data_IF_100704232630
#
_entry.id   IF_100704232630
#
_cell.length_a   1.000
_cell.length_b   1.000
_cell.length_c   1.000
_cell.angle_alpha   90.00
_cell.angle_beta   90.00
_cell.angle_gamma   90.00
#
_symmetry.space_group_name_H-M   'P 1'
#
loop_
_entity.id
_entity.type
_entity.pdbx_description
1 polymer ?
#
# COMPACT_ATOMS: atom_id res chain seq x y z
N UNK A 1 6.52 31.22 16.01
CA UNK A 1 5.50 29.97 15.62
C UNK A 1 6.52 28.95 15.58
N UNK A 2 6.49 27.50 16.56
CA UNK A 2 6.69 26.53 17.10
C UNK A 2 7.27 25.87 15.26
N UNK A 3 8.03 25.51 14.96
CA UNK A 3 8.21 25.16 13.43
C UNK A 3 7.70 23.62 13.57
N UNK A 4 6.66 22.94 13.25
CA UNK A 4 6.07 21.46 13.30
C UNK A 4 7.24 20.79 12.42
N UNK A 5 7.49 19.41 12.92
CA UNK A 5 8.63 18.68 12.49
C UNK A 5 7.40 17.39 11.82
N UNK A 6 6.74 17.49 10.86
CA UNK A 6 5.97 16.28 10.39
C UNK A 6 6.94 14.89 9.80
N UNK A 7 7.33 13.99 10.50
CA UNK A 7 7.92 12.94 10.72
C UNK A 7 6.89 11.67 10.37
N UNK A 8 5.51 11.70 10.28
CA UNK A 8 4.84 10.52 10.10
C UNK A 8 4.52 10.20 8.74
N UNK A 9 5.42 10.17 8.04
CA UNK A 9 4.86 9.94 6.44
C UNK A 9 4.34 8.50 6.26
N UNK A 10 4.75 7.57 7.23
CA UNK A 10 4.34 6.22 6.86
C UNK A 10 2.81 6.19 7.52
N UNK A 11 2.19 7.31 8.37
CA UNK A 11 1.00 7.26 8.07
C UNK A 11 -0.43 7.82 6.92
N UNK A 12 0.55 8.91 6.40
CA UNK A 12 -0.01 9.66 5.36
C UNK A 12 0.86 10.75 5.15
N UNK A 13 1.22 10.91 3.78
CA UNK A 13 2.33 12.27 2.98
C UNK A 13 1.30 13.29 2.92
N UNK A 14 2.17 14.68 2.85
CA UNK A 14 1.52 15.57 2.42
C UNK A 14 1.19 15.82 0.99
N UNK A 15 0.24 16.48 0.93
CA UNK A 15 -0.01 16.19 -0.69
C UNK A 15 0.74 16.94 -2.03
N UNK A 16 1.13 16.28 -2.91
CA UNK A 16 2.01 16.99 -3.90
C UNK A 16 1.08 18.37 -4.41
N UNK A 17 1.74 19.56 -4.72
CA UNK A 17 1.04 20.47 -5.60
C UNK A 17 0.65 20.41 -6.95
N UNK A 18 1.10 19.28 -7.63
CA UNK A 18 0.51 19.03 -8.94
C UNK A 18 -0.77 18.07 -8.58
N UNK A 19 -0.32 17.36 -7.52
CA UNK A 19 -1.82 16.75 -7.39
C UNK A 19 -2.93 17.44 -7.06
N UNK A 20 -2.52 18.54 -6.31
CA UNK A 20 -3.81 19.60 -5.64
C UNK A 20 -4.06 19.89 -7.00
N UNK A 21 -3.06 21.14 -8.04
CA UNK A 21 -3.93 21.55 -9.06
C UNK A 21 -4.51 20.98 -9.99
N UNK A 22 -4.43 19.37 -10.38
CA UNK A 22 -5.04 18.67 -10.70
C UNK A 22 -6.22 18.11 -10.75
N UNK A 23 -6.37 18.06 -8.86
CA UNK A 23 -8.07 18.08 -8.40
C UNK A 23 -8.68 19.08 -8.65
N UNK A 24 -8.09 20.48 -8.59
CA UNK A 24 -8.38 21.45 -8.49
C UNK A 24 -9.34 21.81 -10.33
N UNK A 25 -8.27 21.45 -11.32
CA UNK A 25 -8.83 21.65 -12.69
C UNK A 25 -9.89 20.79 -12.67
N UNK A 26 -9.96 19.34 -12.28
CA UNK A 26 -10.59 18.50 -12.35
C UNK A 26 -12.44 18.85 -11.72
N UNK A 27 -12.24 19.66 -10.85
CA UNK A 27 -13.11 20.01 -10.28
C UNK A 27 -13.95 20.77 -10.48
N UNK A 28 -13.45 21.64 -12.02
CA UNK A 28 -14.11 22.69 -12.32
C UNK A 28 -15.21 21.93 -13.69
N UNK A 29 -14.74 20.42 -13.97
CA UNK A 29 -15.75 19.89 -14.69
C UNK A 29 -16.55 19.06 -13.63
N UNK A 30 -17.99 19.51 -13.67
CA UNK A 30 -18.69 18.36 -12.18
C UNK A 30 -20.00 17.30 -13.05
N UNK A 31 -19.52 17.09 -14.45
CA UNK A 31 -20.08 16.33 -15.13
C UNK A 31 -20.07 14.96 -14.59
N UNK A 32 -21.05 13.85 -14.93
CA UNK A 32 -20.83 12.38 -14.06
C UNK A 32 -20.52 11.72 -15.98
N UNK A 33 -19.08 10.98 -15.60
CA UNK A 33 -18.42 10.29 -16.40
C UNK A 33 -19.21 9.41 -17.48
N UNK A 34 -19.80 8.78 -16.93
CA UNK A 34 -20.66 8.02 -17.68
C UNK A 34 -21.87 8.16 -18.09
N UNK A 35 -22.37 9.48 -18.26
CA UNK A 35 -23.21 10.65 -19.20
C UNK A 35 -22.50 10.38 -20.73
N UNK A 36 -24.01 11.16 -21.49
CA UNK A 36 -23.33 10.75 -23.26
C UNK A 36 -22.99 12.34 -23.33
N UNK A 37 -23.50 13.13 -22.69
CA UNK A 37 -23.44 14.32 -23.33
C UNK A 37 -21.81 15.15 -23.36
N UNK A 38 -22.04 15.95 -24.08
CA UNK A 38 -20.50 16.82 -24.52
C UNK A 38 -19.71 16.55 -23.04
N UNK A 39 -20.24 17.53 -21.98
CA UNK A 39 -19.36 17.96 -20.66
C UNK A 39 -19.18 16.98 -19.91
N UNK A 40 -19.34 15.78 -19.80
CA UNK A 40 -19.04 14.75 -19.25
C UNK A 40 -18.18 13.56 -20.24
N UNK A 41 -18.27 13.98 -21.41
CA UNK A 41 -16.97 13.36 -22.35
C UNK A 41 -15.63 14.03 -21.72
N UNK A 42 -15.26 15.08 -21.49
CA UNK A 42 -14.29 15.92 -20.81
C UNK A 42 -14.10 15.12 -19.67
N UNK A 43 -14.52 14.54 -18.68
CA UNK A 43 -14.60 14.18 -17.56
C UNK A 43 -14.27 12.69 -17.49
N UNK A 44 -14.72 12.61 -18.43
CA UNK A 44 -14.30 10.56 -18.80
C UNK A 44 -12.63 10.71 -19.50
N UNK A 45 -12.64 11.72 -20.28
CA UNK A 45 -10.99 11.54 -20.79
C UNK A 45 -10.20 12.36 -19.68
N UNK A 46 -10.71 12.97 -18.35
CA UNK A 46 -9.97 13.24 -17.01
C UNK A 46 -9.30 11.89 -16.81
N UNK A 47 -10.66 10.86 -16.53
CA UNK A 47 -10.58 9.66 -15.52
C UNK A 47 -9.40 8.70 -16.74
N UNK A 48 -9.92 8.36 -18.10
CA UNK A 48 -8.86 7.69 -18.68
C UNK A 48 -7.49 8.34 -19.00
N UNK A 49 -7.26 9.26 -18.80
CA UNK A 49 -5.43 10.14 -19.28
C UNK A 49 -5.07 9.92 -17.73
N UNK A 50 -5.81 9.76 -16.45
CA UNK A 50 -5.26 9.52 -15.24
C UNK A 50 -5.02 7.97 -15.05
N UNK A 51 -6.01 7.05 -15.98
CA UNK A 51 -5.54 5.52 -15.75
C UNK A 51 -4.40 5.34 -16.81
N UNK A 52 -4.16 5.91 -17.80
CA UNK A 52 -3.15 5.98 -18.59
C UNK A 52 -1.85 6.50 -18.02
N UNK A 53 -1.56 7.22 -17.11
CA UNK A 53 -0.46 7.63 -16.48
C UNK A 53 -0.13 7.07 -15.49
N UNK A 54 -1.39 6.44 -14.63
CA UNK A 54 -1.28 5.12 -13.86
C UNK A 54 -0.15 3.87 -14.28
N UNK A 55 -0.84 3.51 -15.03
CA UNK A 55 -0.38 2.04 -15.92
C UNK A 55 1.02 2.44 -16.86
N UNK A 56 1.26 3.89 -17.38
CA UNK A 56 2.73 3.82 -17.52
C UNK A 56 3.56 3.64 -16.53
N UNK A 57 3.32 4.58 -16.03
CA UNK A 57 3.92 4.61 -14.48
C UNK A 57 4.34 2.97 -13.61
N UNK A 58 3.39 2.37 -14.05
CA UNK A 58 3.63 0.56 -13.60
C UNK A 58 4.23 -0.11 -14.16
N UNK A 59 4.06 0.75 -15.42
CA UNK A 59 4.87 -0.28 -16.76
C UNK A 59 3.20 -1.58 -17.37
N UNK A 60 2.46 -1.08 -17.52
CA UNK A 60 1.26 -2.11 -17.47
C UNK A 60 0.15 -1.49 -18.69
N UNK A 61 -0.58 -1.66 -19.17
CA UNK A 61 -1.73 -1.55 -20.09
C UNK A 61 -2.70 -0.60 -19.01
N UNK A 62 -3.68 0.07 -19.32
CA UNK A 62 -4.77 0.71 -18.52
C UNK A 62 -5.53 0.10 -18.25
N UNK A 63 -6.15 -1.32 -18.80
CA UNK A 63 -7.54 -1.96 -18.62
C UNK A 63 -6.73 -2.98 -17.58
N UNK A 64 -5.87 -2.88 -16.90
CA UNK A 64 -5.49 -3.48 -16.31
C UNK A 64 -5.32 -2.34 -14.71
N UNK A 65 -5.91 -1.83 -14.39
CA UNK A 65 -5.78 0.05 -13.14
C UNK A 65 -7.43 -0.18 -13.14
N UNK A 66 -7.74 -0.08 -11.76
CA UNK A 66 -9.05 -0.26 -11.22
C UNK A 66 -8.93 0.82 -9.80
N UNK A 67 -9.46 1.72 -10.26
CA UNK A 67 -9.47 2.66 -9.00
C UNK A 67 -10.51 2.61 -7.88
N UNK A 68 -10.21 2.54 -6.79
CA UNK A 68 -11.02 2.08 -5.57
C UNK A 68 -10.69 3.36 -4.42
N UNK A 69 -11.05 3.12 -3.35
CA UNK A 69 -11.50 4.33 -2.34
C UNK A 69 -10.00 4.64 -1.44
N UNK A 70 -9.32 3.09 -2.00
CA UNK A 70 -7.81 3.24 -0.88
C UNK A 70 -7.40 1.99 -1.23
N UNK A 71 -6.15 1.44 0.00
CA UNK A 71 -5.54 0.23 -0.11
C UNK A 71 -6.80 -0.67 0.85
N UNK A 72 -7.17 -0.23 1.86
CA UNK A 72 -8.02 -1.33 2.03
C UNK A 72 -9.20 -1.83 1.22
N UNK A 73 -9.88 -0.98 0.31
CA UNK A 73 -10.61 -1.11 -0.58
C UNK A 73 -9.88 -2.75 -1.66
N UNK A 74 -8.99 -2.11 -1.77
CA UNK A 74 -8.36 -2.73 -2.77
C UNK A 74 -7.74 -4.02 -2.72
N UNK A 75 -6.84 -4.32 -1.20
CA UNK A 75 -6.60 -5.52 -0.17
C UNK A 75 -7.79 -6.28 -0.40
N UNK A 76 -8.85 -6.13 0.36
CA UNK A 76 -9.89 -7.28 0.18
C UNK A 76 -10.71 -7.56 -0.75
N UNK A 77 -10.53 -6.25 -1.87
CA UNK A 77 -11.20 -7.00 -3.56
C UNK A 77 -10.38 -7.86 -4.21
N UNK A 78 -8.86 -7.60 -4.04
CA UNK A 78 -8.03 -8.56 -4.39
C UNK A 78 -8.31 -10.21 -3.53
N UNK A 79 -8.22 -9.85 -2.49
CA UNK A 79 -8.40 -11.16 -1.78
C UNK A 79 -9.82 -12.07 -1.57
N UNK A 80 -11.17 -11.12 -1.58
CA UNK A 80 -12.20 -12.15 -1.38
C UNK A 80 -13.08 -11.91 -3.05
N UNK A 81 -12.22 -10.97 -4.19
CA UNK A 81 -13.03 -11.27 -5.29
C UNK A 81 -12.22 -12.56 -5.99
N UNK A 82 -10.94 -13.21 -5.28
CA UNK A 82 -10.48 -13.82 -6.15
C UNK A 82 -10.46 -15.58 -5.29
N UNK A 83 -10.60 -15.46 -4.29
CA UNK A 83 -10.77 -16.41 -3.12
C UNK A 83 -12.02 -17.05 -2.73
N UNK A 84 -12.93 -18.63 -3.59
CA UNK A 84 -13.77 -18.95 -3.66
C UNK A 84 -14.43 -19.10 -2.07
N UNK A 85 -15.57 -19.54 -1.64
CA UNK A 85 -16.30 -19.63 -0.74
C UNK A 85 -15.64 -21.36 -0.37
N UNK A 86 -15.22 -21.23 0.96
CA UNK A 86 -14.52 -22.36 1.35
C UNK A 86 -12.69 -22.75 0.77
N UNK A 87 -12.47 -21.98 0.03
CA UNK A 87 -11.17 -21.25 -0.72
C UNK A 87 -9.64 -21.12 0.50
N UNK A 88 -8.58 -21.96 -0.30
CA UNK A 88 -7.59 -21.08 0.99
C UNK A 88 -7.04 -20.23 0.43
N UNK A 89 -6.46 -19.37 1.59
CA UNK A 89 -5.12 -17.82 1.69
C UNK A 89 -4.10 -17.76 2.38
N UNK A 90 -2.76 -17.57 1.45
CA UNK A 90 -1.90 -18.04 2.81
C UNK A 90 -1.68 -15.85 2.43
N UNK A 91 -1.23 -15.99 3.56
CA UNK A 91 -0.39 -14.36 4.22
C UNK A 91 0.51 -14.49 5.00
N UNK A 92 1.41 -13.40 5.39
CA UNK A 92 2.31 -13.29 6.55
C UNK A 92 1.65 -12.59 7.85
N UNK A 93 2.27 -12.82 9.14
CA UNK A 93 2.03 -12.34 10.39
C UNK A 93 1.70 -10.85 10.69
N UNK A 94 2.88 -10.07 9.68
CA UNK A 94 2.90 -8.82 9.43
C UNK A 94 2.37 -7.90 8.76
N UNK A 95 1.48 -8.44 7.97
CA UNK A 95 0.31 -7.75 6.98
C UNK A 95 -0.24 -6.24 7.43
N UNK A 96 -0.42 -5.71 6.85
CA UNK A 96 -1.61 -4.22 7.07
C UNK A 96 -2.78 -5.21 8.03
N UNK A 97 -3.71 -4.62 8.77
CA UNK A 97 -4.68 -5.43 9.34
C UNK A 97 -6.13 -5.54 7.92
N UNK A 98 -5.88 -4.45 7.11
CA UNK A 98 -6.47 -4.50 6.17
C UNK A 98 -6.85 -5.84 5.10
N UNK A 99 -5.40 -6.42 5.05
CA UNK A 99 -5.15 -7.94 4.63
C UNK A 99 -5.71 -9.19 5.92
N UNK A 100 -4.87 -8.92 6.77
CA UNK A 100 -5.34 -9.61 7.97
C UNK A 100 -6.53 -9.93 8.70
N UNK A 101 -7.31 -9.41 8.28
CA UNK A 101 -8.94 -9.32 8.54
C UNK A 101 -9.71 -9.74 7.65
N UNK A 102 -9.06 -9.32 6.11
CA UNK A 102 -10.00 -10.24 4.83
C UNK A 102 -9.42 -11.08 4.56
N UNK A 103 -8.29 -11.54 5.63
CA UNK A 103 -7.69 -13.08 4.90
C UNK A 103 -8.66 -13.85 6.07
N UNK A 104 -8.68 -13.48 7.38
CA UNK A 104 -9.62 -13.86 8.67
C UNK A 104 -10.79 -14.06 7.90
N UNK A 105 -11.45 -13.22 7.16
CA UNK A 105 -13.10 -13.18 6.56
C UNK A 105 -12.88 -14.52 5.89
N UNK A 106 -12.32 -15.32 4.87
CA UNK A 106 -12.15 -16.42 4.32
C UNK A 106 -12.38 -17.54 5.39
N UNK A 107 -11.35 -17.07 6.23
CA UNK A 107 -11.58 -18.60 7.61
C UNK A 107 -12.92 -18.44 7.75
N UNK A 108 -13.49 -17.31 8.27
CA UNK A 108 -15.00 -17.36 9.01
C UNK A 108 -15.94 -17.69 7.94
N UNK A 109 -15.82 -17.60 6.90
CA UNK A 109 -16.66 -18.15 5.48
C UNK A 109 -16.44 -19.57 5.62
N UNK A 110 -16.00 -20.50 6.37
CA UNK A 110 -15.41 -21.71 6.08
C UNK A 110 -14.27 -22.33 5.51
N UNK A 111 -13.34 -21.36 4.92
CA UNK A 111 -12.26 -21.41 4.08
C UNK A 111 -11.08 -21.56 4.87
N UNK A 112 -9.98 -21.61 4.80
CA UNK A 112 -8.47 -21.69 5.17
C UNK A 112 -7.38 -20.44 5.24
N UNK A 113 -6.72 -20.25 5.92
CA UNK A 113 -6.07 -19.23 6.22
C UNK A 113 -4.62 -19.73 6.70
N UNK A 114 -3.50 -19.52 5.79
CA UNK A 114 -2.07 -20.07 6.19
C UNK A 114 -1.25 -19.36 6.36
N UNK A 115 -0.72 -18.73 7.41
CA UNK A 115 0.30 -18.03 8.16
C UNK A 115 1.52 -18.79 7.73
N UNK A 116 2.43 -17.69 6.82
CA UNK A 116 3.86 -17.96 6.62
C UNK A 116 4.87 -17.38 8.09
N UNK A 117 5.89 -18.28 7.88
CA UNK A 117 7.10 -18.13 8.65
C UNK A 117 7.63 -16.87 8.09
N UNK A 118 8.09 -15.69 9.10
CA UNK A 118 9.06 -14.38 8.96
C UNK A 118 10.20 -14.92 9.64
N UNK A 119 11.23 -14.49 9.40
CA UNK A 119 12.88 -13.99 10.05
C UNK A 119 12.40 -13.18 10.96
N UNK A 120 13.50 -12.85 11.74
CA UNK A 120 13.80 -11.85 12.86
C UNK A 120 13.70 -10.52 12.34
N UNK A 121 13.61 -10.02 11.44
CA UNK A 121 13.22 -9.17 10.59
C UNK A 121 12.11 -8.92 10.01
N UNK A 122 11.32 -9.83 9.85
CA UNK A 122 9.52 -9.84 9.20
C UNK A 122 10.02 -10.29 7.63
N UNK A 123 10.83 -10.55 7.04
CA UNK A 123 10.92 -11.58 5.48
C UNK A 123 10.31 -12.58 5.71
N UNK A 124 9.84 -12.63 4.71
CA UNK A 124 9.42 -14.24 4.56
C UNK A 124 9.95 -15.03 4.14
N UNK A 125 10.10 -16.23 4.78
CA UNK A 125 11.34 -17.46 4.74
C UNK A 125 10.41 -18.21 3.57
N UNK A 126 11.39 -18.53 2.71
CA UNK A 126 11.07 -18.76 0.99
C UNK A 126 10.50 -20.47 1.45
N UNK A 127 11.27 -20.76 2.45
CA UNK A 127 10.62 -22.54 2.31
C UNK A 127 9.50 -22.90 3.14
N UNK A 128 8.85 -22.06 4.13
CA UNK A 128 7.45 -21.92 4.28
C UNK A 128 6.57 -21.38 3.07
N UNK A 129 6.91 -20.29 2.20
CA UNK A 129 6.00 -20.82 1.05
C UNK A 129 6.32 -21.67 0.24
N UNK A 130 7.22 -22.15 -0.20
CA UNK A 130 6.86 -23.26 -0.55
C UNK A 130 6.26 -24.44 0.18
N UNK A 131 6.24 -24.60 1.42
CA UNK A 131 5.68 -26.03 1.87
C UNK A 131 4.09 -25.37 1.79
N UNK A 132 3.71 -24.10 1.91
CA UNK A 132 2.54 -23.63 1.59
C UNK A 132 1.58 -23.39 0.07
N UNK A 133 2.56 -23.63 -0.51
CA UNK A 133 2.40 -23.83 -1.89
C UNK A 133 1.64 -25.38 -2.68
N UNK A 134 2.45 -26.28 -2.04
CA UNK A 134 2.06 -27.99 -1.70
C UNK A 134 0.49 -27.98 -1.57
N UNK A 135 0.02 -27.17 -0.82
CA UNK A 135 -1.46 -27.52 -0.69
C UNK A 135 -2.50 -26.91 -2.20
N UNK A 136 -1.93 -26.28 -2.68
CA UNK A 136 -2.84 -25.31 -3.91
C UNK A 136 -3.68 -24.41 -3.34
N UNK A 137 -3.45 -23.61 -2.73
CA UNK A 137 -3.78 -21.98 -2.16
C UNK A 137 -4.37 -21.51 -3.68
N UNK A 138 -5.67 -20.85 -3.36
CA UNK A 138 -5.90 -19.92 -4.50
C UNK A 138 -5.52 -18.46 -4.39
N UNK A 139 -4.48 -17.95 -3.18
CA UNK A 139 -4.05 -16.88 -3.55
C UNK A 139 -2.85 -17.15 -2.49
N UNK A 140 -2.24 -16.53 -2.59
CA UNK A 140 -1.05 -15.47 -1.84
C UNK A 140 -0.91 -14.45 -1.47
N UNK A 141 -1.20 -13.25 -0.09
CA UNK A 141 -0.90 -12.05 -0.20
C UNK A 141 0.05 -11.84 0.47
N UNK A 142 0.71 -10.74 0.10
CA UNK A 142 1.93 -10.41 0.57
C UNK A 142 2.05 -8.58 0.90
N UNK A 143 2.59 -8.56 1.69
CA UNK A 143 2.91 -7.15 1.70
C UNK A 143 4.67 -6.71 0.71
N UNK A 144 4.58 -5.71 -0.02
CA UNK A 144 5.75 -5.25 -0.47
C UNK A 144 6.90 -5.05 0.55
N UNK A 145 6.16 -3.91 1.22
CA UNK A 145 7.32 -3.23 2.21
C UNK A 145 6.26 -2.94 3.54
N UNK A 146 6.60 -2.85 4.59
CA UNK A 146 5.72 -3.46 5.82
C UNK A 146 6.63 -1.48 6.76
N UNK A 147 4.86 -1.26 6.74
CA UNK A 147 4.91 0.46 7.24
C UNK A 147 5.63 0.51 8.78
N UNK A 148 5.45 -0.47 9.54
CA UNK A 148 6.17 0.02 10.92
C UNK A 148 7.80 -0.56 10.84
N UNK A 149 8.18 -1.52 10.55
CA UNK A 149 9.77 -1.93 10.34
C UNK A 149 10.43 -1.31 9.80
N UNK A 150 9.39 -1.37 8.16
CA UNK A 150 10.38 -0.72 6.46
C UNK A 150 11.01 -1.94 6.34
N UNK A 151 10.47 -3.26 6.68
CA UNK A 151 10.95 -4.51 5.81
C UNK A 151 10.61 -4.39 4.28
N UNK A 152 11.32 -4.72 3.46
CA UNK A 152 11.33 -4.94 1.93
C UNK A 152 11.14 -6.22 1.72
N UNK A 153 10.35 -7.06 1.05
CA UNK A 153 9.92 -8.25 0.93
C UNK A 153 10.81 -8.59 -0.79
N UNK A 154 11.53 -9.79 -0.59
CA UNK A 154 11.64 -9.87 -2.20
C UNK A 154 10.84 -10.52 -2.82
N UNK A 155 10.03 -9.69 -3.44
CA UNK A 155 8.46 -10.05 -4.30
C UNK A 155 9.20 -10.96 -5.39
N UNK A 156 10.35 -10.28 -6.22
CA UNK A 156 10.40 -11.30 -7.33
C UNK A 156 10.78 -12.92 -7.02
N UNK A 157 11.25 -13.32 -5.98
CA UNK A 157 11.59 -14.44 -6.16
C UNK A 157 10.42 -14.81 -5.05
N UNK A 158 9.50 -14.35 -4.44
CA UNK A 158 7.94 -15.41 -4.19
C UNK A 158 7.26 -15.22 -5.19
N UNK A 159 7.58 -14.07 -6.36
CA UNK A 159 6.54 -14.56 -6.89
C UNK A 159 7.05 -15.67 -7.88
N UNK A 160 8.10 -15.99 -8.20
CA UNK A 160 8.49 -17.28 -9.22
C UNK A 160 8.34 -18.23 -8.12
N UNK A 161 8.07 -18.73 -7.06
CA UNK A 161 7.85 -19.72 -6.65
C UNK A 161 6.01 -19.85 -6.49
N UNK A 162 5.54 -18.47 -6.36
CA UNK A 162 3.62 -18.90 -6.72
C UNK A 162 3.37 -18.89 -8.12
N UNK A 163 4.15 -18.25 -9.37
CA UNK A 163 3.90 -19.10 -10.73
C UNK A 163 4.47 -20.30 -11.00
N UNK A 164 5.37 -21.44 -10.85
CA UNK A 164 5.84 -22.30 -10.61
C UNK A 164 4.76 -23.26 -9.92
N UNK A 165 4.16 -22.82 -9.01
CA UNK A 165 2.98 -23.38 -8.24
C UNK A 165 2.07 -23.68 -8.42
N UNK A 166 1.60 -22.41 -9.84
CA UNK A 166 0.40 -21.68 -11.02
C UNK A 166 -1.03 -21.32 -9.30
N UNK A 167 -0.61 -20.41 -8.89
CA UNK A 167 -0.90 -20.21 -7.51
C UNK A 167 -0.79 -18.49 -7.54
N UNK A 168 -1.73 -18.17 -7.85
CA UNK A 168 -1.83 -16.26 -7.24
C UNK A 168 -1.17 -15.18 -6.79
N UNK A 169 -1.04 -14.85 -7.19
CA UNK A 169 0.02 -13.63 -6.32
C UNK A 169 -0.69 -11.83 -5.96
N UNK A 170 -1.43 -11.93 -4.98
CA UNK A 170 -1.69 -10.16 -4.30
C UNK A 170 -0.40 -9.75 -3.72
N UNK A 171 -0.17 -8.68 -3.92
CA UNK A 171 1.33 -7.94 -3.20
C UNK A 171 -0.02 -6.02 -2.86
N UNK A 172 0.24 -6.43 -1.38
CA UNK A 172 -0.05 -5.00 -0.96
C UNK A 172 1.30 -4.24 -0.62
N UNK A 173 1.34 -3.47 -1.79
CA UNK A 173 1.90 -1.85 -2.53
C UNK A 173 1.86 -0.90 -2.45
N UNK A 174 0.82 -0.40 -0.98
CA UNK A 174 -0.04 0.32 -0.30
C UNK A 174 1.52 1.43 0.04
N UNK A 175 2.79 0.86 0.75
CA UNK A 175 4.33 1.68 1.12
C UNK A 175 5.27 1.70 -0.19
N UNK A 176 4.82 0.73 -0.89
CA UNK A 176 5.73 0.71 -1.86
C UNK A 176 5.60 1.52 -3.07
N UNK A 177 4.32 1.75 -3.81
CA UNK A 177 4.03 2.49 -4.70
C UNK A 177 4.40 3.93 -4.29
N UNK A 178 5.38 4.52 -5.65
CA UNK A 178 6.04 5.47 -5.92
C UNK A 178 7.05 5.68 -5.08
N UNK A 179 7.79 4.90 -3.71
CA UNK A 179 8.53 4.69 -3.49
C UNK A 179 9.88 3.65 -3.60
N UNK A 180 9.25 2.63 -4.21
CA UNK A 180 10.04 1.68 -4.79
C UNK A 180 9.99 1.52 -6.50
N UNK A 181 10.78 0.52 -7.12
CA UNK A 181 10.34 -0.15 -8.04
C UNK A 181 9.76 -1.22 -7.91
N UNK A 182 8.32 -1.50 -9.04
CA UNK A 182 7.76 -2.71 -8.75
C UNK A 182 7.76 -3.36 -9.56
N UNK A 183 8.43 -4.93 -10.03
CA UNK A 183 8.61 -5.31 -11.25
C UNK A 183 7.41 -6.05 -10.95
N UNK A 184 6.30 -5.81 -12.32
CA UNK A 184 5.13 -6.47 -12.27
C UNK A 184 5.15 -8.59 -12.40
N UNK A 185 6.29 -8.51 -13.15
CA UNK A 185 6.48 -10.20 -13.51
C UNK A 185 5.92 -10.46 -11.99
N UNK A 186 5.02 -11.94 -12.28
CA UNK A 186 4.15 -12.85 -11.79
C UNK A 186 3.45 -12.18 -10.31
N UNK A 187 2.93 -10.81 -10.62
CA UNK A 187 2.47 -10.31 -9.52
C UNK A 187 0.95 -10.43 -10.60
N UNK A 188 -0.67 -11.09 -9.79
CA UNK A 188 -1.39 -10.93 -10.34
C UNK A 188 -2.13 -9.98 -10.03
N UNK A 189 -2.13 -9.62 -8.71
CA UNK A 189 -3.05 -8.35 -8.49
C UNK A 189 -2.35 -7.25 -7.36
N UNK A 190 -2.31 -5.98 -7.20
CA UNK A 190 -1.48 -5.34 -6.61
C UNK A 190 -2.14 -4.20 -6.16
N UNK A 191 -2.23 -3.83 -4.97
CA UNK A 191 -2.69 -2.72 -3.97
C UNK A 191 -1.96 -1.44 -3.82
N UNK A 192 -2.85 -0.23 -4.20
CA UNK A 192 -2.11 0.98 -3.71
C UNK A 192 -2.67 1.95 -3.35
N UNK A 193 -2.00 2.88 -2.27
CA UNK A 193 -3.33 4.03 -1.75
C UNK A 193 -2.45 5.48 -1.99
N UNK A 194 -3.04 6.28 -2.61
CA UNK A 194 -3.00 7.89 -3.04
C UNK A 194 -2.05 8.18 -2.06
N UNK A 195 -2.62 8.49 -0.76
CA UNK A 195 -2.34 9.38 0.38
C UNK A 195 -0.99 9.00 0.89
N UNK A 196 -0.29 7.85 1.12
CA UNK A 196 1.19 7.41 0.77
C UNK A 196 2.39 7.92 -0.14
N UNK A 197 1.85 8.13 -1.08
CA UNK A 197 2.81 8.56 -2.34
C UNK A 197 2.39 10.46 -2.62
N UNK A 198 1.86 11.02 -1.69
CA UNK A 198 1.76 12.43 -1.93
C UNK A 198 0.49 12.91 -2.59
N UNK A 199 -1.21 11.59 -3.15
CA UNK A 199 -1.96 11.78 -3.26
C UNK A 199 -2.95 12.06 -2.60
N UNK A 200 -4.31 12.52 -3.09
CA UNK A 200 -5.90 12.53 -1.82
C UNK A 200 -5.96 11.24 -0.99
N UNK A 201 -6.40 11.63 -0.12
CA UNK A 201 -7.13 10.50 0.83
C UNK A 201 -8.19 10.07 0.07
N UNK A 202 -8.61 8.99 0.35
CA UNK A 202 -10.18 8.34 -0.32
C UNK A 202 -10.35 8.13 -1.57
N UNK A 203 -8.83 7.65 -2.15
CA UNK A 203 -8.44 7.27 -2.96
C UNK A 203 -7.06 6.37 -3.38
N UNK A 204 -7.07 5.13 -3.77
CA UNK A 204 -6.24 4.55 -4.42
C UNK A 204 -6.55 3.37 -6.16
N UNK A 205 -5.64 2.40 -6.12
CA UNK A 205 -5.80 1.18 -7.14
C UNK A 205 -5.44 0.33 -6.86
N UNK A 206 -6.56 -0.62 -7.60
CA UNK A 206 -5.96 -2.16 -7.97
C UNK A 206 -5.51 -2.62 -9.42
N UNK A 207 -4.47 -3.19 -9.27
CA UNK A 207 -3.46 -3.60 -10.49
C UNK A 207 -4.22 -5.23 -10.74
N UNK A 208 -4.43 -5.48 -11.72
CA UNK A 208 -5.33 -6.88 -12.02
C UNK A 208 -4.70 -7.35 -13.32
N UNK A 209 -4.03 -8.56 -13.42
CA UNK A 209 -3.35 -8.86 -14.39
C UNK A 209 -4.26 -9.54 -15.60
N UNK A 210 -5.65 -10.62 -15.08
CA UNK A 210 -6.46 -11.04 -15.57
C UNK A 210 -7.52 -10.74 -14.92
N UNK A 211 -8.55 -9.37 -15.46
CA UNK A 211 -9.49 -8.94 -15.29
C UNK A 211 -11.03 -10.08 -14.67
N UNK A 212 -10.72 -10.74 -15.85
CA UNK A 212 -11.79 -12.33 -16.02
C UNK A 212 -11.35 -13.19 -14.74
N UNK A 213 -10.88 -12.82 -13.79
CA UNK A 213 -10.52 -13.83 -12.96
C UNK A 213 -10.68 -12.69 -11.21
N UNK A 214 -11.47 -12.23 -11.31
CA UNK A 214 -11.59 -10.98 -10.34
C UNK A 214 -13.18 -10.89 -10.04
N UNK A 215 -13.82 -11.68 -8.89
CA UNK A 215 -15.26 -11.00 -8.91
C UNK A 215 -15.20 -9.46 -8.17
N UNK A 216 -16.08 -9.02 -8.60
CA UNK A 216 -16.88 -7.59 -8.14
C UNK A 216 -16.93 -7.67 -6.76
N UNK A 217 -16.78 -7.12 -5.80
CA UNK A 217 -16.75 -6.96 -4.88
C UNK A 217 -18.03 -5.99 -4.03
N UNK A 218 -18.22 -4.88 -4.77
CA UNK A 218 -19.61 -3.95 -5.03
C UNK A 218 -20.27 -4.53 -6.16
N UNK A 219 -21.68 -4.05 -5.95
CA UNK A 219 -22.68 -4.70 -6.98
C UNK A 219 -23.26 -3.32 -7.23
N UNK A 220 -23.59 -2.88 -8.65
CA UNK A 220 -24.20 -2.04 -9.44
C UNK A 220 -24.30 -1.38 -10.51
N UNK A 221 -23.74 -0.38 -10.94
CA UNK A 221 -23.52 -0.02 -12.54
C UNK A 221 -22.29 -0.84 -12.80
N UNK A 222 -22.42 -0.24 -14.33
CA UNK A 222 -21.67 -0.94 -15.10
C UNK A 222 -20.35 0.13 -15.40
N UNK A 223 -19.39 0.56 -14.22
CA UNK A 223 -18.37 1.54 -14.04
C UNK A 223 -17.21 0.59 -13.95
N UNK A 224 -16.10 1.09 -14.65
CA UNK A 224 -14.91 0.23 -14.71
C UNK A 224 -14.85 -1.17 -15.19
N UNK A 225 -15.61 -1.21 -15.86
CA UNK A 225 -15.89 -2.54 -16.69
C UNK A 225 -16.80 -3.74 -15.94
N UNK A 226 -17.70 -2.94 -15.65
CA UNK A 226 -18.67 -3.48 -14.37
C UNK A 226 -17.88 -3.95 -13.21
N UNK A 227 -16.73 -3.89 -13.01
CA UNK A 227 -16.15 -4.97 -11.68
C UNK A 227 -16.23 -3.79 -10.78
N UNK A 228 -15.85 -2.50 -11.06
CA UNK A 228 -16.11 -1.74 -9.70
C UNK A 228 -16.91 -0.71 -9.67
N UNK A 229 -18.29 -0.17 -9.34
CA UNK A 229 -19.86 0.45 -9.57
C UNK A 229 -19.40 1.16 -8.79
N UNK A 230 -19.96 2.14 -9.04
CA UNK A 230 -20.19 3.91 -8.30
C UNK A 230 -20.01 4.97 -9.28
N UNK A 231 -19.87 6.26 -8.94
CA UNK A 231 -19.73 7.53 -10.07
C UNK A 231 -18.30 7.71 -9.27
N UNK A 232 -17.46 7.72 -10.67
CA UNK A 232 -16.01 7.99 -10.53
C UNK A 232 -15.52 9.05 -9.72
N UNK A 233 -14.60 9.36 -8.62
CA UNK A 233 -14.72 10.52 -8.37
C UNK A 233 -12.82 11.36 -9.01
N UNK A 234 -13.42 12.07 -10.61
CA UNK A 234 -12.48 12.40 -11.58
C UNK A 234 -11.41 13.28 -10.88
N UNK A 235 -12.01 13.92 -9.71
CA UNK A 235 -10.87 15.16 -9.71
C UNK A 235 -9.87 13.95 -8.23
N UNK A 236 -10.18 13.34 -7.46
CA UNK A 236 -9.42 12.32 -6.86
C UNK A 236 -8.51 11.64 -7.69
N UNK A 237 -8.90 11.00 -9.20
CA UNK A 237 -8.37 10.32 -9.91
C UNK A 237 -7.45 11.06 -10.01
N UNK A 238 -7.27 12.59 -10.50
CA UNK A 238 -6.47 13.30 -11.59
C UNK A 238 -5.07 13.45 -10.54
N UNK A 239 -5.63 13.99 -9.23
CA UNK A 239 -4.65 13.80 -8.06
C UNK A 239 -3.98 12.91 -7.89
N UNK A 240 -4.38 11.42 -7.46
CA UNK A 240 -3.82 10.08 -7.91
C UNK A 240 -2.41 10.12 -8.88
N UNK A 241 -2.99 10.48 -9.99
CA UNK A 241 -2.55 10.22 -10.96
C UNK A 241 -1.23 11.13 -11.20
N UNK A 242 -1.50 12.18 -10.87
CA UNK A 242 -0.60 13.41 -10.59
C UNK A 242 0.59 13.16 -9.75
N UNK A 243 0.36 12.87 -8.25
CA UNK A 243 0.92 12.28 -7.66
C UNK A 243 1.90 11.45 -7.97
N UNK A 244 1.42 9.97 -8.20
CA UNK A 244 1.99 8.92 -9.03
C UNK A 244 2.79 9.51 -9.71
N UNK A 245 3.01 10.08 -10.88
CA UNK A 245 4.13 10.33 -12.15
C UNK A 245 4.77 11.19 -11.43
N UNK A 246 4.82 11.76 -10.66
CA UNK A 246 5.71 13.19 -10.02
C UNK A 246 6.94 12.10 -8.86
N UNK A 247 6.05 11.33 -8.02
CA UNK A 247 7.01 10.29 -7.38
C UNK A 247 7.59 8.95 -7.93
N UNK A 248 6.68 8.53 -9.20
CA UNK A 248 7.86 7.71 -9.67
C UNK A 248 8.95 8.57 -11.06
N UNK A 249 8.67 9.23 -11.13
CA UNK A 249 9.73 10.48 -11.90
C UNK A 249 11.26 11.13 -10.60
N UNK A 250 10.86 11.29 -9.53
CA UNK A 250 11.91 11.35 -8.78
C UNK A 250 11.93 10.63 -8.15
N UNK A 251 11.72 9.13 -7.53
CA UNK A 251 12.10 7.94 -6.94
C UNK A 251 13.51 8.08 -6.64
N UNK A 252 14.48 7.74 -7.70
CA UNK A 252 15.82 8.24 -6.94
C UNK A 252 16.44 8.73 -6.26
N UNK A 253 15.94 10.39 -6.36
CA UNK A 253 16.52 11.35 -6.04
C UNK A 253 15.88 11.74 -4.57
N UNK A 254 14.87 11.28 -4.59
CA UNK A 254 14.19 10.98 -3.71
C UNK A 254 14.58 9.75 -2.23
N UNK A 255 14.64 8.70 -2.87
CA UNK A 255 15.02 7.49 -2.31
C UNK A 255 16.43 8.20 -1.69
N UNK A 256 17.21 9.01 -2.30
CA UNK A 256 18.90 8.89 -2.03
C UNK A 256 19.12 10.09 -0.97
N UNK A 257 18.13 11.21 -0.82
CA UNK A 257 17.85 11.94 -0.11
C UNK A 257 17.40 11.49 1.47
N UNK A 258 16.49 10.43 1.31
CA UNK A 258 15.70 9.71 2.55
C UNK A 258 16.39 8.93 3.19
N UNK A 259 17.50 8.18 2.20
CA UNK A 259 18.73 7.45 3.17
C UNK A 259 20.01 7.79 3.71
N UNK A 260 19.92 8.89 3.36
CA UNK A 260 20.91 10.53 4.19
C UNK A 260 20.81 10.88 5.02
N UNK A 261 19.39 10.96 5.10
CA UNK A 261 18.72 11.73 6.18
C UNK A 261 18.23 10.48 7.46
N UNK A 262 17.75 9.56 7.01
CA UNK A 262 17.81 8.14 8.12
C UNK A 262 19.12 7.62 8.60
N UNK A 263 20.40 7.59 7.80
CA UNK A 263 21.61 7.48 8.10
C UNK A 263 22.08 8.48 9.34
N UNK A 264 22.19 9.48 9.06
CA UNK A 264 22.40 11.02 9.88
C UNK A 264 21.53 11.09 10.94
N UNK A 265 20.37 10.91 11.26
CA UNK A 265 19.35 10.77 12.21
C UNK A 265 19.97 9.49 12.73
N UNK A 266 19.82 8.22 12.29
CA UNK A 266 20.45 7.27 13.26
C UNK A 266 21.76 7.43 13.88
N UNK A 267 23.15 7.64 13.34
CA UNK A 267 24.05 7.84 13.78
C UNK A 267 23.72 9.42 14.98
N UNK A 268 23.43 10.19 14.73
CA UNK A 268 23.18 11.24 15.76
C UNK A 268 22.08 10.76 16.86
N UNK A 269 21.44 9.81 16.70
CA UNK A 269 20.52 9.28 17.80
C UNK A 269 21.33 8.48 18.61
N UNK A 270 21.98 7.51 18.08
CA UNK A 270 22.77 6.71 18.84
C UNK A 270 23.85 6.58 19.06
N UNK A 271 24.51 7.77 18.88
CA UNK A 271 25.94 8.14 19.38
C UNK A 271 25.31 9.47 21.04
N UNK A 272 23.94 9.91 20.64
CA UNK A 272 23.29 10.74 22.31
C UNK A 272 22.63 9.10 22.88
N UNK A 273 22.43 8.24 22.63
CA UNK A 273 21.77 7.12 23.21
C UNK A 273 22.01 6.10 23.01
N UNK A 274 23.20 5.51 23.09
CA UNK A 274 23.25 3.94 22.50
C UNK A 274 23.03 2.58 23.09
N UNK A 275 22.27 2.93 23.87
CA UNK A 275 20.64 1.98 23.78
C UNK A 275 19.38 1.88 23.05
N UNK A 276 19.91 2.64 22.33
CA UNK A 276 19.04 2.76 21.29
C UNK A 276 18.95 1.74 20.25
N UNK A 277 17.70 1.15 20.06
CA UNK A 277 17.65 -0.13 19.01
C UNK A 277 17.13 0.48 17.59
N UNK A 278 17.67 -0.36 16.48
CA UNK A 278 17.53 0.62 15.03
C UNK A 278 16.29 -0.83 14.70
N UNK A 279 15.02 -0.99 14.33
CA UNK A 279 14.28 -2.70 14.19
C UNK A 279 14.36 -2.26 12.61
N UNK A 280 14.71 -1.42 11.90
CA UNK A 280 14.37 -1.44 10.63
C UNK A 280 15.81 -2.16 10.21
N UNK A 281 15.21 -2.79 8.93
CA UNK A 281 16.77 -3.35 8.24
C UNK A 281 17.54 -2.27 7.37
N UNK A 282 18.52 -2.38 7.59
CA UNK A 282 19.52 -1.74 6.14
C UNK A 282 18.98 -1.49 5.06
N UNK A 283 18.51 -2.43 4.39
CA UNK A 283 17.89 -2.58 2.75
C UNK A 283 16.60 -2.39 3.09
N UNK A 284 15.87 -2.25 4.10
CA UNK A 284 14.17 -1.69 4.20
C UNK A 284 14.47 -0.25 3.34
N UNK A 285 12.85 0.08 3.83
CA UNK A 285 11.87 1.27 2.91
C UNK A 285 13.01 2.55 3.16
N UNK A 286 13.10 3.02 1.93
CA UNK A 286 13.56 4.40 2.03
C UNK A 286 13.06 5.23 3.21
N UNK A 287 13.91 6.10 4.25
CA UNK A 287 13.42 7.17 4.97
C UNK A 287 12.24 6.69 6.06
N UNK A 288 11.54 5.19 6.32
CA UNK A 288 11.27 4.49 7.50
C UNK A 288 11.84 4.16 8.38
N UNK A 289 12.28 4.82 9.57
CA UNK A 289 13.07 4.66 10.87
C UNK A 289 11.94 4.00 11.55
N UNK A 290 11.95 2.62 12.81
CA UNK A 290 11.50 1.99 13.41
C UNK A 290 12.89 2.41 14.79
N UNK A 291 12.63 2.83 15.78
CA UNK A 291 13.40 3.08 16.88
C UNK A 291 12.75 2.66 18.05
N UNK A 292 13.91 1.31 18.82
CA UNK A 292 13.13 0.98 20.03
C UNK A 292 14.34 2.03 21.16
N UNK A 293 13.24 2.40 22.12
CA UNK A 293 14.36 2.61 23.14
C UNK A 293 14.25 2.17 24.61
N UNK A 294 14.89 1.20 24.68
CA UNK A 294 14.60 0.36 26.18
C UNK A 294 14.29 0.49 27.12
N UNK A 295 13.01 0.22 27.87
CA UNK A 295 12.50 0.88 29.49
C UNK A 295 11.68 2.17 29.05
N UNK A 296 11.48 2.55 28.07
CA UNK A 296 10.76 3.57 27.71
C UNK A 296 8.93 2.91 26.31
N UNK A 297 8.03 3.53 26.62
CA UNK A 297 7.13 3.65 26.34
C UNK A 297 6.69 4.19 25.05
N UNK A 298 6.71 3.79 23.88
CA UNK A 298 6.54 4.33 22.57
C UNK A 298 5.61 5.33 22.32
N UNK A 299 4.36 5.25 23.05
CA UNK A 299 3.07 6.17 23.52
C UNK A 299 3.46 7.58 24.03
N UNK A 300 4.11 7.29 25.53
CA UNK A 300 4.63 8.30 26.32
C UNK A 300 5.87 9.23 25.16
N UNK A 301 6.72 8.85 24.84
CA UNK A 301 7.96 9.07 23.84
C UNK A 301 7.31 9.82 22.55
N UNK A 302 6.33 9.50 22.08
CA UNK A 302 5.15 10.09 20.95
C UNK A 302 4.45 11.35 21.09
N UNK A 303 3.92 11.05 22.50
CA UNK A 303 3.14 12.26 23.46
C UNK A 303 4.33 13.48 23.54
N UNK A 304 5.30 13.25 24.27
CA UNK A 304 6.66 13.97 23.97
C UNK A 304 6.86 14.79 22.97
N UNK A 305 7.13 13.97 22.08
CA UNK A 305 7.52 14.10 20.85
C UNK A 305 7.28 15.21 19.83
N UNK A 306 5.35 15.10 20.63
CA UNK A 306 4.09 15.82 19.32
C UNK A 306 4.29 16.81 20.66
N UNK A 307 4.70 17.32 21.89
CA UNK A 307 4.25 18.42 22.52
C UNK A 307 6.25 19.31 21.74
N UNK A 308 7.02 18.59 21.62
CA UNK A 308 8.24 19.19 21.61
C UNK A 308 8.13 19.79 20.00
N UNK A 309 6.90 19.60 19.27
CA UNK A 309 6.42 20.20 17.67
C UNK A 309 7.05 19.14 16.90
N UNK A 310 7.25 17.39 16.80
CA UNK A 310 7.27 16.56 16.08
C UNK A 310 6.67 15.82 16.00
N UNK A 311 6.20 14.96 15.05
CA UNK A 311 5.26 14.47 15.00
C UNK A 311 5.10 13.36 14.21
N UNK A 312 5.37 12.04 15.36
CA UNK A 312 5.88 10.40 14.65
C UNK A 312 4.59 9.39 15.47
N UNK A 313 4.85 8.37 15.07
CA UNK A 313 3.74 7.31 15.43
C UNK A 313 4.52 6.21 16.36
N UNK A 314 3.58 5.65 17.20
CA UNK A 314 4.25 4.53 17.77
C UNK A 314 4.38 2.99 17.22
N UNK A 315 4.00 3.08 16.16
CA UNK A 315 3.79 1.85 15.44
C UNK A 315 2.66 2.33 14.69
N UNK A 316 1.33 1.12 14.08
CA UNK A 316 0.52 1.35 12.78
C UNK A 316 0.22 2.38 12.82
N UNK A 317 -0.05 3.79 12.53
CA UNK A 317 -1.07 5.21 13.14
C UNK A 317 -2.70 4.45 13.18
N UNK A 318 -3.19 3.14 12.52
CA UNK A 318 -4.59 2.55 11.93
C UNK A 318 -4.76 2.01 13.65
N UNK A 319 -3.49 1.30 14.78
CA UNK A 319 -3.75 0.69 15.20
C UNK A 319 -4.02 1.32 17.25
N UNK A 320 -5.55 1.78 17.02
CA UNK A 320 -5.75 2.89 17.91
C UNK A 320 -6.81 1.95 19.31
N UNK A 321 -5.97 0.32 19.13
CA UNK A 321 -6.46 -0.56 20.20
C UNK A 321 -5.92 0.14 21.47
N UNK A 322 -6.84 0.61 23.01
CA UNK A 322 -6.21 1.15 23.71
C UNK A 322 -4.65 0.70 24.77
N UNK A 323 -4.38 1.23 24.94
CA UNK A 323 -3.18 2.36 25.92
C UNK A 323 -2.12 0.56 26.12
N UNK A 324 -2.22 -0.37 25.70
CA UNK A 324 -1.65 -1.44 26.07
C UNK A 324 -1.31 -2.76 25.36
N UNK A 325 -1.60 -2.97 24.17
CA UNK A 325 -1.10 -3.87 23.11
C UNK A 325 0.09 -3.57 22.11
N UNK A 326 1.16 -4.58 22.50
CA UNK A 326 2.25 -4.28 21.36
C UNK A 326 1.85 -4.69 20.11
N UNK A 327 2.50 -3.76 19.16
CA UNK A 327 2.01 -4.06 17.33
C UNK A 327 2.41 -6.07 17.20
N UNK A 328 1.15 -6.39 16.46
CA UNK A 328 1.49 -7.54 15.98
C UNK A 328 2.95 -7.80 15.26
N UNK A 329 3.39 -6.83 14.65
CA UNK A 329 4.92 -6.83 13.83
C UNK A 329 5.88 -7.02 14.81
#
# INVERSE_FOLDING_TARGET
>A
MNHEIYADHAATAPIEPLALEAMYTAYQEYANPAALYRSALHTKQTVEKARMTVAENLGCTPDHIFFTSGGSESNTWAIRGTVPQGGHVVTTPIEHHSVLNACASIRDDGGRMTTLEVDGFGRVVPESLTRALAAHPNLVSLQYANNEVGVVQNIPALAALCREADVLLHVDAVQAAGHLAIPLDGIDFLSASAHKFGGPKGIGFLYVREPRKLRPLIYGGSQQYGLRPGTEPAALIAGLAAAFKVTCAERRQRTAKKRALAEEFWQTLHAARPEARLHTPVDGLPGLLSVGLPGRSGQRLTYQLDVAGVNVSPGAACDNRGVQEPSHV
#
